data_IF_375628452519
#
_entry.id   IF_375628452519
#
_cell.length_a   1.000
_cell.length_b   1.000
_cell.length_c   1.000
_cell.angle_alpha   90.00
_cell.angle_beta   90.00
_cell.angle_gamma   90.00
#
_symmetry.space_group_name_H-M   'P 1'
#
loop_
_entity.id
_entity.type
_entity.pdbx_description
1 polymer ?
#
# COMPACT_ATOMS: atom_id res chain seq x y z
N UNK A 1 17.84 -5.61 -12.10
CA UNK A 1 16.76 -4.77 -11.03
C UNK A 1 15.28 -4.30 -12.79
N UNK A 2 14.70 -4.76 -12.73
CA UNK A 2 13.77 -4.25 -14.03
C UNK A 2 12.67 -3.34 -13.29
N UNK A 3 13.03 -1.90 -13.09
CA UNK A 3 12.27 -1.13 -13.05
C UNK A 3 10.84 -1.58 -13.11
N UNK A 4 9.77 -0.50 -12.17
CA UNK A 4 8.31 -0.45 -12.35
C UNK A 4 8.10 0.23 -13.44
N UNK A 5 6.49 -0.70 -13.93
CA UNK A 5 6.39 -0.43 -15.05
C UNK A 5 5.22 0.54 -14.59
N UNK A 6 5.51 1.58 -15.22
CA UNK A 6 4.65 2.82 -14.80
C UNK A 6 3.11 2.32 -15.34
N UNK A 7 3.30 2.17 -16.64
CA UNK A 7 1.70 2.12 -17.60
C UNK A 7 1.07 1.27 -17.20
N UNK A 8 1.70 0.04 -16.87
CA UNK A 8 0.55 -1.27 -15.94
C UNK A 8 0.04 -0.31 -15.22
N UNK A 9 0.95 0.17 -14.41
CA UNK A 9 0.00 0.81 -12.84
C UNK A 9 -0.44 2.04 -12.68
N UNK A 10 -0.74 2.63 -14.39
CA UNK A 10 -1.29 3.84 -14.77
C UNK A 10 -2.99 2.72 -15.04
N UNK A 11 -2.90 2.25 -15.82
CA UNK A 11 -3.87 1.50 -16.09
C UNK A 11 -5.27 1.21 -15.34
N UNK A 12 -4.73 1.36 -13.69
CA UNK A 12 -5.52 0.81 -12.52
C UNK A 12 -5.17 2.23 -11.67
N UNK A 13 -5.05 3.23 -12.10
CA UNK A 13 -5.22 4.55 -11.11
C UNK A 13 -6.06 4.84 -10.53
N UNK A 14 -7.54 5.15 -11.11
CA UNK A 14 -8.73 5.18 -10.53
C UNK A 14 -8.75 4.30 -9.35
N UNK A 15 -8.53 2.71 -9.11
CA UNK A 15 -8.96 1.42 -8.46
C UNK A 15 -8.01 2.23 -7.06
N UNK A 16 -6.58 2.31 -7.94
CA UNK A 16 -5.27 2.43 -6.23
C UNK A 16 -5.68 3.72 -6.15
N UNK A 17 -6.11 4.91 -6.28
CA UNK A 17 -6.23 6.10 -5.75
C UNK A 17 -7.75 6.30 -4.41
N UNK A 18 -8.58 5.25 -5.08
CA UNK A 18 -9.80 5.31 -3.89
C UNK A 18 -9.74 5.12 -3.00
N UNK A 19 -8.82 3.84 -1.90
CA UNK A 19 -8.46 4.27 -1.02
C UNK A 19 -7.81 5.17 -0.36
N UNK A 20 -6.68 5.98 -1.04
CA UNK A 20 -6.36 6.88 -0.20
C UNK A 20 -6.84 8.39 -0.32
N UNK A 21 -8.21 8.59 -1.33
CA UNK A 21 -9.13 9.33 -0.58
C UNK A 21 -10.13 8.82 0.07
N UNK A 22 -10.17 7.82 0.57
CA UNK A 22 -11.39 7.00 1.55
C UNK A 22 -10.52 7.39 2.54
N UNK A 23 -9.60 6.91 2.94
CA UNK A 23 -8.31 6.94 3.94
C UNK A 23 -8.64 9.00 4.01
N UNK A 24 -8.11 9.62 3.30
CA UNK A 24 -7.95 11.26 3.35
C UNK A 24 -9.17 11.57 4.07
N UNK A 25 -10.12 11.30 3.73
CA UNK A 25 -11.77 12.04 4.31
C UNK A 25 -11.87 11.49 5.63
N UNK A 26 -11.25 10.60 6.17
CA UNK A 26 -11.47 10.46 7.60
C UNK A 26 -10.23 11.16 8.32
N UNK A 27 -9.36 11.82 7.37
CA UNK A 27 -8.22 12.53 8.71
C UNK A 27 -9.00 14.09 9.37
N UNK A 28 -9.26 13.55 10.31
CA UNK A 28 -9.74 14.62 11.11
C UNK A 28 -8.85 16.18 11.36
N UNK A 29 -8.42 16.99 10.52
CA UNK A 29 -7.27 17.67 10.51
C UNK A 29 -7.69 18.54 9.36
N UNK A 30 -7.90 20.22 9.86
CA UNK A 30 -8.55 21.36 9.00
C UNK A 30 -6.81 21.82 9.00
N UNK A 31 -6.51 22.52 9.70
CA UNK A 31 -5.54 23.50 9.32
C UNK A 31 -3.96 22.94 9.75
N UNK A 32 -2.98 22.06 9.07
CA UNK A 32 -2.12 21.79 9.42
C UNK A 32 -1.14 22.45 8.32
N UNK A 33 0.41 21.95 8.82
CA UNK A 33 1.60 22.81 8.44
C UNK A 33 2.72 21.96 7.80
N UNK A 34 2.91 20.46 8.44
CA UNK A 34 3.90 19.36 8.29
C UNK A 34 3.12 18.24 8.13
N UNK A 35 3.55 17.70 6.66
CA UNK A 35 3.26 16.23 6.25
C UNK A 35 4.34 15.37 5.83
N UNK A 36 4.08 14.03 6.29
CA UNK A 36 4.51 12.96 5.65
C UNK A 36 4.10 12.33 4.79
N UNK A 37 4.50 11.76 3.04
CA UNK A 37 3.50 10.89 2.39
C UNK A 37 4.36 9.68 2.22
N UNK A 38 4.66 8.42 3.51
CA UNK A 38 5.67 7.84 3.69
C UNK A 38 5.18 6.39 2.09
N UNK A 39 5.72 6.79 1.46
CA UNK A 39 5.77 6.19 0.10
C UNK A 39 5.19 6.17 -0.95
N UNK A 40 4.82 7.42 -0.66
CA UNK A 40 3.87 7.77 -2.16
C UNK A 40 3.50 7.36 -3.53
N UNK A 41 4.89 6.99 -3.87
CA UNK A 41 5.05 5.96 -5.10
C UNK A 41 5.30 7.22 -6.66
N UNK A 42 4.26 7.10 -7.78
CA UNK A 42 4.68 8.23 -8.37
C UNK A 42 4.31 9.20 -8.09
N UNK A 43 3.49 9.56 -6.70
CA UNK A 43 3.12 11.25 -6.37
C UNK A 43 1.76 10.88 -6.04
N UNK A 44 0.21 10.35 -6.41
CA UNK A 44 -0.44 9.98 -6.61
C UNK A 44 -1.15 10.41 -4.87
N UNK A 45 -1.00 9.74 -4.07
CA UNK A 45 -1.25 10.25 -2.42
C UNK A 45 -0.85 11.73 -2.30
N UNK A 46 0.29 12.11 -2.42
CA UNK A 46 0.76 13.58 -2.25
C UNK A 46 0.07 14.67 -3.73
N UNK A 47 -0.17 14.33 -4.29
CA UNK A 47 -1.14 15.28 -5.12
C UNK A 47 -2.70 15.75 -4.61
N UNK A 48 -3.27 14.21 -3.73
CA UNK A 48 -4.67 14.80 -3.15
C UNK A 48 -4.18 15.26 -1.78
N UNK A 49 -2.71 15.05 -0.72
CA UNK A 49 -2.82 15.60 0.02
C UNK A 49 -2.40 17.29 -0.06
N UNK A 50 -1.61 17.71 -1.37
CA UNK A 50 -1.21 19.17 -1.61
C UNK A 50 -2.71 19.40 -1.93
N UNK A 51 -3.78 18.93 -2.87
CA UNK A 51 -4.89 19.24 -2.91
C UNK A 51 -5.88 20.33 -2.17
N UNK A 52 -5.62 19.35 -0.88
CA UNK A 52 -6.44 19.08 0.42
C UNK A 52 -5.64 20.38 1.34
N UNK A 53 -4.45 20.63 1.22
CA UNK A 53 -3.61 21.66 2.27
C UNK A 53 -2.24 21.79 1.23
N UNK A 54 -2.95 22.35 0.19
CA UNK A 54 -1.67 23.68 -0.83
C UNK A 54 -0.63 24.35 0.34
N UNK A 55 -0.80 24.79 1.34
CA UNK A 55 0.31 25.13 1.84
C UNK A 55 1.01 24.84 2.92
N UNK A 56 0.53 23.11 2.73
CA UNK A 56 1.61 22.87 3.53
C UNK A 56 2.92 21.88 3.45
N UNK A 57 3.90 21.92 4.11
CA UNK A 57 4.81 21.37 3.51
C UNK A 57 5.07 19.87 3.57
N UNK A 58 4.90 19.41 1.96
CA UNK A 58 4.89 18.07 2.21
C UNK A 58 6.26 16.77 1.69
N UNK A 59 6.57 16.13 2.51
CA UNK A 59 7.75 15.30 2.65
C UNK A 59 7.56 13.92 2.23
N UNK A 60 8.28 13.35 1.58
CA UNK A 60 7.82 11.74 0.50
C UNK A 60 9.62 10.84 1.20
N UNK A 61 9.30 10.00 1.28
CA UNK A 61 10.31 9.01 2.15
C UNK A 61 10.58 7.63 0.91
N UNK A 62 10.12 7.80 -0.19
CA UNK A 62 10.16 6.85 -1.43
C UNK A 62 11.52 7.12 -2.11
N UNK A 63 12.48 5.81 -2.35
CA UNK A 63 13.40 5.69 -2.90
C UNK A 63 13.16 5.56 -3.99
N UNK A 64 12.23 4.66 -4.95
CA UNK A 64 12.30 3.97 -6.47
C UNK A 64 11.71 4.91 -7.40
N UNK A 65 10.60 5.70 -6.85
CA UNK A 65 9.47 6.88 -7.43
C UNK A 65 9.68 8.45 -7.72
N UNK A 66 11.05 8.67 -6.45
CA UNK A 66 11.29 10.05 -6.22
C UNK A 66 11.01 11.01 -7.79
N UNK A 67 11.66 10.36 -8.74
CA UNK A 67 12.43 11.14 -9.67
C UNK A 67 10.76 11.39 -10.42
N UNK A 68 9.97 11.06 -10.39
CA UNK A 68 8.59 10.70 -11.57
C UNK A 68 7.99 11.72 -10.41
N UNK A 69 7.99 11.57 -9.26
CA UNK A 69 7.02 12.57 -8.42
C UNK A 69 7.32 13.96 -8.03
N UNK A 70 9.34 14.10 -7.92
CA UNK A 70 9.54 15.53 -8.39
C UNK A 70 8.90 16.17 -9.84
N UNK A 71 8.96 15.38 -10.60
CA UNK A 71 8.96 15.82 -11.90
C UNK A 71 7.35 16.47 -11.92
N UNK A 72 6.29 15.79 -11.74
CA UNK A 72 5.07 16.00 -11.36
C UNK A 72 4.25 16.97 -9.85
N UNK A 73 5.33 17.15 -9.02
CA UNK A 73 5.05 18.05 -7.57
C UNK A 73 6.07 18.53 -7.24
N UNK A 74 6.37 19.95 -7.87
CA UNK A 74 8.14 20.55 -8.06
C UNK A 74 8.33 20.80 -6.59
N UNK A 75 6.73 21.64 -6.28
CA UNK A 75 6.91 22.44 -4.96
C UNK A 75 6.71 21.44 -3.83
N UNK A 76 6.54 20.14 -3.59
CA UNK A 76 6.81 19.41 -2.63
C UNK A 76 8.54 18.91 -2.54
N UNK A 77 8.69 18.23 -1.18
CA UNK A 77 10.36 18.61 -0.88
C UNK A 77 10.08 16.48 -0.64
N UNK A 78 10.62 15.91 -1.50
CA UNK A 78 11.28 14.63 -1.77
C UNK A 78 12.47 14.09 -0.79
N UNK A 79 12.51 13.24 0.48
CA UNK A 79 13.49 13.00 0.74
C UNK A 79 13.40 11.26 0.68
N UNK A 80 14.86 10.96 0.00
CA UNK A 80 15.20 9.40 0.43
C UNK A 80 15.61 8.83 1.70
N UNK A 81 14.83 8.11 2.28
CA UNK A 81 15.14 7.74 3.22
C UNK A 81 14.50 6.09 3.64
N UNK A 82 15.10 5.68 4.68
CA UNK A 82 14.33 4.42 5.30
C UNK A 82 13.26 4.85 6.75
N UNK A 83 12.11 4.52 6.17
CA UNK A 83 11.14 4.79 6.79
C UNK A 83 10.57 4.24 8.56
N UNK A 84 12.05 3.23 8.45
CA UNK A 84 12.09 2.69 10.01
C UNK A 84 12.94 3.68 10.97
N UNK A 85 13.67 4.29 10.25
CA UNK A 85 14.91 5.31 11.04
C UNK A 85 14.72 6.75 10.59
N UNK A 86 13.97 7.31 9.99
CA UNK A 86 13.94 8.30 9.46
C UNK A 86 13.56 9.58 10.62
N UNK A 87 13.65 10.90 10.41
CA UNK A 87 13.46 11.45 11.36
C UNK A 87 13.19 12.65 10.79
N UNK A 88 12.13 13.83 11.27
CA UNK A 88 11.89 14.58 10.56
C UNK A 88 12.42 15.72 11.01
N UNK A 89 12.49 16.98 9.96
CA UNK A 89 13.25 18.54 11.02
C UNK A 89 12.33 18.79 12.00
N UNK A 90 10.64 18.53 11.70
CA UNK A 90 9.98 19.03 12.73
C UNK A 90 8.67 18.02 12.95
N UNK A 91 8.46 18.14 14.16
CA UNK A 91 7.01 16.88 14.49
C UNK A 91 6.26 17.33 13.49
N UNK A 92 5.30 16.37 13.00
CA UNK A 92 4.42 16.27 11.97
C UNK A 92 2.99 16.69 12.53
N UNK A 93 2.39 16.91 11.76
CA UNK A 93 0.43 17.17 11.91
C UNK A 93 -0.19 15.78 11.20
N UNK A 94 0.82 15.48 10.36
CA UNK A 94 0.12 14.28 9.65
C UNK A 94 0.85 13.13 8.89
N UNK A 95 0.73 12.22 9.10
CA UNK A 95 1.55 11.17 8.74
C UNK A 95 0.67 10.22 7.90
N UNK A 96 0.64 10.09 6.42
CA UNK A 96 -0.08 9.57 5.33
C UNK A 96 0.56 8.74 5.11
N UNK A 97 0.64 7.35 4.76
CA UNK A 97 0.53 5.80 4.58
C UNK A 97 -0.24 4.91 3.18
N UNK A 98 -0.44 5.08 2.01
CA UNK A 98 -1.26 4.37 1.74
C UNK A 98 -1.02 3.33 0.80
N UNK A 99 -0.66 2.07 0.89
CA UNK A 99 -0.18 0.58 0.24
C UNK A 99 1.37 0.99 0.24
N UNK A 100 1.93 1.16 1.57
CA UNK A 100 3.35 0.96 1.04
C UNK A 100 4.07 0.67 2.85
N UNK A 101 3.16 0.41 3.77
CA UNK A 101 3.72 -0.31 5.12
C UNK A 101 3.61 -1.64 5.40
N UNK A 102 2.50 -2.32 4.15
CA UNK A 102 2.59 -3.44 4.37
C UNK A 102 4.20 -4.51 3.85
N UNK A 103 4.62 -3.02 3.59
CA UNK A 103 6.10 -4.30 2.76
C UNK A 103 7.42 -4.03 3.56
N UNK A 104 7.21 -3.40 4.91
CA UNK A 104 8.33 -2.79 6.06
C UNK A 104 7.58 -4.10 7.43
N UNK A 105 8.57 -4.86 7.80
CA UNK A 105 8.46 -5.99 8.99
C UNK A 105 8.36 -5.01 10.44
N UNK A 106 8.24 -5.77 11.28
CA UNK A 106 8.03 -5.38 12.69
C UNK A 106 7.16 -4.38 13.39
N UNK A 107 6.39 -4.53 12.66
CA UNK A 107 5.27 -3.40 13.17
C UNK A 107 4.74 -2.59 14.55
N UNK A 108 4.79 -3.52 15.36
CA UNK A 108 5.07 -3.72 16.72
C UNK A 108 5.89 -2.11 17.14
N UNK A 109 7.05 -2.24 16.53
CA UNK A 109 8.47 -1.36 17.06
C UNK A 109 8.24 -0.11 15.98
N UNK A 110 7.18 0.09 14.79
CA UNK A 110 7.10 0.89 13.52
C UNK A 110 6.28 1.65 13.82
N UNK A 111 4.77 1.28 14.18
CA UNK A 111 3.76 2.36 14.62
C UNK A 111 4.25 2.79 15.59
N UNK A 112 4.81 2.29 17.05
CA UNK A 112 5.01 3.53 18.28
C UNK A 112 6.34 4.77 17.87
N UNK A 113 7.25 4.10 16.70
CA UNK A 113 7.67 4.87 16.28
C UNK A 113 7.29 6.15 15.42
N UNK A 114 6.57 6.10 14.44
CA UNK A 114 5.64 6.85 13.51
C UNK A 114 5.06 7.68 14.62
N UNK A 115 4.08 7.37 15.47
CA UNK A 115 3.43 8.09 16.43
C UNK A 115 4.26 8.77 17.20
N UNK A 116 5.29 8.77 17.12
CA UNK A 116 6.45 9.46 18.02
C UNK A 116 6.96 10.57 17.47
N UNK A 117 6.71 10.61 16.23
CA UNK A 117 7.10 11.46 15.03
C UNK A 117 6.08 12.71 15.26
N UNK A 118 4.61 12.62 15.80
CA UNK A 118 3.81 13.08 15.48
C UNK A 118 3.76 14.41 16.37
N UNK A 119 2.99 15.41 15.95
CA UNK A 119 2.76 17.09 17.03
C UNK A 119 2.19 16.63 17.88
N UNK A 120 1.46 16.84 19.06
CA UNK A 120 0.28 16.91 19.78
C UNK A 120 -0.72 17.48 18.70
N UNK A 121 -1.67 16.25 19.00
CA UNK A 121 -3.08 15.92 18.06
C UNK A 121 -2.92 15.46 16.33
N UNK A 122 -1.54 15.39 16.46
CA UNK A 122 -1.31 15.32 15.34
C UNK A 122 -2.30 13.29 15.10
N UNK A 123 -1.60 13.49 13.47
CA UNK A 123 -2.39 11.97 13.28
C UNK A 123 -1.21 11.01 12.13
N UNK A 124 -1.90 9.87 12.31
CA UNK A 124 -1.17 8.97 11.70
C UNK A 124 -2.30 8.30 10.78
N UNK A 125 -2.46 7.92 10.05
CA UNK A 125 -3.49 7.88 8.95
C UNK A 125 -3.04 6.82 7.98
N UNK A 126 -3.50 5.13 7.80
CA UNK A 126 -2.65 4.40 7.06
C UNK A 126 -3.49 3.65 6.35
N UNK A 127 -3.41 3.09 4.97
CA UNK A 127 -3.65 1.97 4.26
C UNK A 127 -2.95 0.88 4.36
N UNK A 128 -3.42 0.14 4.20
CA UNK A 128 -2.74 -1.21 3.69
C UNK A 128 -3.65 -2.40 2.94
N UNK A 129 -3.34 -3.42 1.89
CA UNK A 129 -3.82 -4.34 1.48
C UNK A 129 -4.01 -4.99 2.41
N UNK A 130 -4.90 -6.34 2.88
CA UNK A 130 -5.19 -6.77 4.00
C UNK A 130 -5.64 -8.34 2.87
N UNK A 131 -4.64 -8.90 1.77
CA UNK A 131 -5.63 -9.46 1.23
C UNK A 131 -4.52 -11.07 1.01
N UNK A 132 -4.12 -11.21 2.43
CA UNK A 132 -2.69 -12.50 2.49
C UNK A 132 -3.53 -13.55 2.25
N UNK A 133 -4.80 -13.80 2.94
CA UNK A 133 -5.93 -14.67 2.88
C UNK A 133 -6.68 -14.51 1.83
N UNK A 134 -6.46 -13.69 0.20
CA UNK A 134 -7.08 -13.63 -0.98
C UNK A 134 -6.53 -14.66 -1.86
N UNK A 135 -7.52 -15.69 -2.86
CA UNK A 135 -7.11 -16.50 -3.82
C UNK A 135 -6.24 -15.92 -4.27
N UNK A 136 -5.36 -14.67 -4.50
CA UNK A 136 -4.65 -14.35 -5.63
C UNK A 136 -3.40 -14.42 -4.72
N UNK A 137 -3.44 -14.37 -3.80
CA UNK A 137 -1.93 -14.22 -2.91
C UNK A 137 -1.55 -15.72 -2.30
N UNK A 138 -3.11 -16.22 -1.87
CA UNK A 138 -3.18 -18.14 -1.46
C UNK A 138 -2.34 -18.79 -3.12
N UNK A 139 -2.40 -18.86 -4.21
CA UNK A 139 -2.39 -19.67 -5.18
C UNK A 139 -0.79 -19.13 -5.60
N UNK A 140 -0.40 -17.59 -5.42
CA UNK A 140 1.30 -17.46 -5.81
C UNK A 140 1.87 -18.46 -5.00
N UNK A 141 1.17 -18.49 -3.31
CA UNK A 141 2.22 -19.41 -2.31
C UNK A 141 2.09 -21.22 -2.88
N UNK A 142 0.89 -21.11 -3.06
CA UNK A 142 0.60 -22.84 -4.37
C UNK A 142 1.64 -22.90 -4.91
N UNK A 143 1.52 -22.22 -6.03
CA UNK A 143 2.37 -22.76 -7.02
C UNK A 143 3.64 -22.55 -6.63
N UNK A 144 4.75 -21.65 -6.11
CA UNK A 144 5.59 -21.62 -5.58
C UNK A 144 6.00 -22.97 -5.13
N UNK A 145 4.99 -23.60 -3.77
CA UNK A 145 5.57 -24.67 -3.42
C UNK A 145 5.72 -25.76 -4.22
N UNK A 146 4.67 -25.94 -5.45
CA UNK A 146 4.18 -26.68 -6.17
C UNK A 146 5.37 -27.06 -7.30
N UNK A 147 6.29 -25.85 -7.40
CA UNK A 147 7.23 -25.85 -8.55
C UNK A 147 8.51 -25.65 -7.35
N UNK A 148 8.16 -25.79 -6.17
CA UNK A 148 9.90 -25.64 -4.94
C UNK A 148 10.75 -24.59 -5.63
N UNK A 149 10.10 -23.22 -5.59
CA UNK A 149 10.46 -22.23 -5.27
C UNK A 149 10.58 -21.41 -4.05
N UNK A 150 11.39 -21.10 -3.50
CA UNK A 150 10.97 -19.93 -2.07
C UNK A 150 10.10 -19.18 -2.05
N UNK A 151 9.84 -19.32 -0.91
CA UNK A 151 8.56 -18.55 -0.22
C UNK A 151 8.78 -16.84 -0.14
N UNK A 152 8.47 -16.39 -1.41
CA UNK A 152 8.81 -14.48 -1.37
C UNK A 152 7.61 -13.61 -1.28
N UNK A 153 6.15 -14.00 -1.00
CA UNK A 153 5.75 -13.58 -0.48
C UNK A 153 5.79 -12.29 1.05
N UNK A 154 5.27 -11.52 1.40
CA UNK A 154 5.23 -10.58 2.41
C UNK A 154 4.73 -11.20 3.68
N UNK A 155 4.77 -10.89 4.56
CA UNK A 155 4.31 -11.49 5.49
C UNK A 155 2.72 -10.65 5.83
N UNK A 156 1.87 -11.91 6.06
CA UNK A 156 0.37 -11.13 6.76
C UNK A 156 0.56 -9.98 8.03
N UNK A 157 -0.12 -8.89 7.58
CA UNK A 157 -0.86 -8.03 8.35
C UNK A 157 -0.93 -8.55 9.90
N UNK A 158 -0.81 -7.73 10.95
CA UNK A 158 -0.91 -7.61 11.97
C UNK A 158 -2.50 -8.39 12.34
N UNK A 159 -2.91 -8.55 13.39
CA UNK A 159 -5.02 -8.51 13.81
C UNK A 159 -4.96 -7.39 14.45
N UNK A 160 -5.99 -6.90 14.07
CA UNK A 160 -6.73 -5.52 14.33
C UNK A 160 -6.75 -5.22 15.70
N UNK A 161 -6.76 -6.21 16.37
CA UNK A 161 -6.43 -6.12 17.80
C UNK A 161 -5.45 -5.75 18.30
N UNK A 162 -4.15 -6.43 17.56
CA UNK A 162 -2.84 -5.95 17.84
C UNK A 162 -2.48 -3.92 17.33
N UNK A 163 -3.24 -3.75 16.36
CA UNK A 163 -2.65 -2.71 16.34
C UNK A 163 -3.66 -1.63 16.94
N UNK A 164 -4.73 -2.12 17.20
CA UNK A 164 -5.84 -0.86 18.43
C UNK A 164 -4.99 -0.79 19.75
N UNK A 165 -4.25 -2.03 19.72
CA UNK A 165 -3.50 -1.83 21.41
C UNK A 165 -2.02 -1.72 21.39
N UNK A 166 -1.11 -1.45 20.20
CA UNK A 166 -0.11 -0.72 19.76
C UNK A 166 -0.12 0.58 19.89
N UNK A 167 -1.50 0.75 19.09
CA UNK A 167 -1.40 2.38 19.05
C UNK A 167 -2.09 3.20 20.30
N UNK A 168 -3.30 2.51 21.11
CA UNK A 168 -3.53 2.78 22.00
C UNK A 168 -2.44 3.04 23.44
N UNK A 169 -1.40 2.29 23.33
CA UNK A 169 -0.19 2.15 23.98
C UNK A 169 0.37 3.36 23.82
N UNK A 170 0.68 3.66 22.59
CA UNK A 170 1.15 4.63 22.34
C UNK A 170 0.36 6.16 22.28
N UNK A 171 -0.70 6.31 23.04
CA UNK A 171 -1.37 7.54 23.32
C UNK A 171 -1.84 7.88 22.53
N UNK A 172 -2.74 6.86 21.84
CA UNK A 172 -3.32 7.08 20.67
C UNK A 172 -4.96 7.83 20.81
N UNK A 173 -6.20 7.79 20.24
CA UNK A 173 -7.34 7.59 19.87
C UNK A 173 -7.30 7.19 18.13
N UNK A 174 -7.98 6.16 18.16
CA UNK A 174 -8.01 4.68 17.39
C UNK A 174 -9.35 4.25 16.55
N UNK A 175 -9.30 5.21 15.40
CA UNK A 175 -10.03 4.18 14.20
C UNK A 175 -10.10 3.45 13.58
N UNK A 176 -10.18 2.12 13.12
CA UNK A 176 -9.99 1.24 12.58
C UNK A 176 -10.88 0.35 11.60
N UNK A 177 -10.66 0.51 10.47
CA UNK A 177 -12.02 0.03 9.72
C UNK A 177 -11.73 -1.06 8.76
N UNK A 178 -11.67 -2.08 8.48
CA UNK A 178 -11.88 -2.64 6.42
C UNK A 178 -12.68 -2.18 5.65
N UNK A 179 -12.27 -2.08 4.07
CA UNK A 179 -13.04 -2.37 3.27
C UNK A 179 -12.72 -2.95 2.25
N UNK A 180 -13.90 -4.05 2.22
CA UNK A 180 -13.47 -4.66 0.50
C UNK A 180 -13.97 -4.31 -0.68
N UNK A 181 -13.06 -3.75 -1.73
CA UNK A 181 -13.00 -3.52 -3.05
C UNK A 181 -13.23 -4.40 -3.71
N UNK A 182 -14.43 -4.48 -4.92
CA UNK A 182 -14.95 -5.89 -5.39
C UNK A 182 -14.51 -5.26 -7.48
N UNK A 183 -12.85 -5.28 -7.64
CA UNK A 183 -12.74 -4.59 -9.26
C UNK A 183 -13.57 -5.46 -10.02
N UNK A 184 -13.77 -5.11 -11.10
CA UNK A 184 -14.49 -5.98 -12.29
C UNK A 184 -13.04 -6.06 -13.19
N UNK A 185 -12.64 -7.34 -13.23
CA UNK A 185 -11.78 -7.61 -14.44
C UNK A 185 -11.99 -8.30 -15.45
N UNK A 186 -11.94 -7.73 -17.08
CA UNK A 186 -12.30 -8.12 -18.18
C UNK A 186 -11.99 -9.84 -18.47
N UNK A 187 -10.58 -10.29 -17.83
CA UNK A 187 -10.31 -11.65 -17.71
C UNK A 187 -9.32 -11.92 -16.46
N UNK A 188 -8.65 -12.95 -16.69
CA UNK A 188 -7.80 -13.85 -15.59
C UNK A 188 -6.51 -12.91 -15.60
N UNK A 189 -6.08 -12.68 -17.05
CA UNK A 189 -5.18 -12.11 -17.47
C UNK A 189 -5.18 -11.36 -16.55
N UNK A 190 -6.05 -9.93 -17.06
CA UNK A 190 -6.11 -8.77 -16.17
C UNK A 190 -6.15 -8.61 -14.79
N UNK A 191 -6.53 -9.98 -13.75
CA UNK A 191 -6.09 -10.17 -12.67
C UNK A 191 -4.13 -10.46 -12.02
N UNK A 192 -3.90 -11.25 -13.25
CA UNK A 192 -2.02 -11.33 -13.21
C UNK A 192 -1.48 -9.90 -13.30
N UNK A 193 -1.85 -9.09 -14.61
CA UNK A 193 -2.04 -7.60 -14.64
C UNK A 193 -1.35 -6.74 -13.50
N UNK A 194 -2.64 -7.13 -12.79
CA UNK A 194 -2.87 -6.35 -11.48
C UNK A 194 -2.04 -6.63 -10.65
N UNK A 195 -1.52 -7.99 -10.13
CA UNK A 195 -0.74 -8.28 -9.03
C UNK A 195 0.32 -8.03 -9.82
N UNK A 196 0.86 -8.47 -11.17
CA UNK A 196 2.34 -8.20 -11.24
C UNK A 196 3.17 -6.61 -11.11
N UNK A 197 1.83 -5.82 -11.25
CA UNK A 197 2.17 -4.52 -10.59
C UNK A 197 2.92 -4.32 -9.04
N UNK A 198 2.98 -5.50 -8.22
CA UNK A 198 3.22 -5.15 -6.88
C UNK A 198 3.39 -6.86 -5.76
N UNK A 199 2.26 -7.65 -5.81
CA UNK A 199 2.45 -8.62 -4.90
C UNK A 199 2.84 -9.73 -5.80
N UNK A 200 3.37 -9.96 -6.73
CA UNK A 200 3.33 -10.94 -7.63
C UNK A 200 5.10 -10.65 -8.10
N UNK A 201 5.89 -9.33 -8.12
CA UNK A 201 6.49 -8.94 -8.50
C UNK A 201 7.75 -9.76 -7.70
N UNK A 202 7.35 -9.55 -6.35
CA UNK A 202 8.79 -11.07 -5.01
C UNK A 202 9.23 -11.93 -6.17
N UNK A 203 8.28 -12.54 -5.95
CA UNK A 203 8.13 -14.39 -6.79
C UNK A 203 8.82 -14.40 -8.16
N UNK A 204 8.69 -13.47 -8.79
CA UNK A 204 8.98 -13.48 -10.46
C UNK A 204 10.73 -13.32 -10.62
N UNK A 205 11.19 -11.82 -9.77
CA UNK A 205 12.37 -11.27 -9.77
C UNK A 205 13.96 -12.44 -10.28
N UNK A 206 13.51 -13.25 -9.51
CA UNK A 206 14.53 -14.09 -9.23
C UNK A 206 14.43 -15.10 -10.08
N UNK A 207 13.56 -15.68 -10.87
CA UNK A 207 13.43 -16.89 -11.67
C UNK A 207 13.96 -15.95 -12.82
N UNK A 208 13.95 -17.15 -13.52
CA UNK A 208 14.87 -16.64 -15.27
C UNK A 208 13.16 -16.53 -16.07
N UNK A 209 13.42 -16.36 -17.22
CA UNK A 209 11.70 -16.47 -18.62
C UNK A 209 11.36 -17.71 -18.37
N UNK A 210 11.93 -18.72 -18.66
CA UNK A 210 11.42 -20.02 -18.60
C UNK A 210 10.62 -20.17 -17.22
N UNK A 211 11.03 -20.09 -16.09
CA UNK A 211 10.91 -20.04 -15.00
C UNK A 211 9.47 -19.29 -14.63
N UNK A 212 9.64 -17.94 -15.04
CA UNK A 212 8.59 -17.06 -15.12
C UNK A 212 6.84 -17.47 -15.84
N UNK A 213 7.52 -17.57 -16.95
CA UNK A 213 6.59 -18.73 -18.00
C UNK A 213 6.07 -19.69 -17.33
N UNK A 214 6.56 -20.52 -16.38
CA UNK A 214 6.15 -21.77 -16.43
C UNK A 214 5.15 -21.52 -14.84
N UNK A 215 5.50 -20.33 -13.94
CA UNK A 215 4.52 -20.03 -12.74
C UNK A 215 3.56 -19.59 -13.51
N UNK A 216 3.71 -18.41 -14.64
CA UNK A 216 2.40 -17.20 -14.86
C UNK A 216 1.83 -18.52 -15.54
N UNK A 217 1.82 -19.78 -16.16
CA UNK A 217 1.05 -20.44 -16.58
C UNK A 217 -0.06 -21.61 -16.07
N UNK A 218 1.25 -21.98 -14.71
CA UNK A 218 0.01 -22.95 -13.62
C UNK A 218 -0.49 -21.52 -12.91
N UNK A 219 -0.52 -20.62 -12.55
CA UNK A 219 -1.19 -19.72 -11.59
C UNK A 219 -2.55 -19.07 -12.81
N UNK A 220 -2.07 -18.64 -13.60
CA UNK A 220 -3.71 -18.69 -14.89
C UNK A 220 -4.34 -19.50 -14.55
N UNK A 221 -3.93 -20.53 -14.33
CA UNK A 221 -4.89 -21.75 -14.72
C UNK A 221 -5.42 -21.78 -13.32
N UNK A 222 -5.00 -21.75 -11.88
CA UNK A 222 -5.53 -22.05 -10.81
C UNK A 222 -6.35 -20.76 -10.49
N UNK A 223 -6.07 -19.45 -10.84
CA UNK A 223 -7.33 -18.42 -10.98
C UNK A 223 -8.56 -18.79 -12.29
N UNK A 224 -8.50 -19.80 -13.19
CA UNK A 224 -9.30 -19.53 -13.76
C UNK A 224 -10.64 -20.84 -12.49
N UNK A 225 -10.00 -21.36 -11.95
CA UNK A 225 -10.66 -22.40 -11.00
C UNK A 225 -11.01 -21.55 -10.08
N UNK A 226 -10.50 -20.89 -9.30
CA UNK A 226 -10.89 -20.05 -8.17
C UNK A 226 -11.93 -18.71 -8.77
N UNK A 227 -11.70 -18.23 -10.09
CA UNK A 227 -12.56 -16.93 -10.03
C UNK A 227 -13.25 -17.51 -11.67
N UNK A 228 -14.74 -17.53 -10.97
CA UNK A 228 -15.48 -17.77 -12.37
C UNK A 228 -15.94 -16.34 -12.88
N UNK A 229 -16.57 -16.49 -14.52
CA UNK A 229 -17.33 -15.70 -14.67
C UNK A 229 -18.49 -15.07 -14.61
N UNK A 230 -18.83 -13.92 -14.33
CA UNK A 230 -19.92 -13.42 -14.07
C UNK A 230 -21.13 -14.06 -15.01
N UNK A 231 -22.23 -13.23 -15.46
CA UNK A 231 -23.35 -13.45 -16.61
C UNK A 231 -22.37 -12.52 -17.40
N UNK A 232 -22.24 -11.64 -17.15
CA UNK A 232 -21.64 -10.58 -18.06
C UNK A 232 -20.60 -10.43 -18.89
N UNK A 233 -19.96 -11.87 -18.30
CA UNK A 233 -18.15 -11.86 -18.83
C UNK A 233 -17.43 -11.25 -18.08
N UNK A 234 -17.63 -10.65 -17.18
CA UNK A 234 -16.66 -9.94 -16.19
C UNK A 234 -16.14 -10.93 -14.92
N UNK A 235 -15.22 -10.48 -14.19
CA UNK A 235 -14.45 -10.99 -12.92
C UNK A 235 -14.64 -10.47 -11.83
N UNK A 236 -15.10 -10.74 -10.96
CA UNK A 236 -15.29 -9.70 -9.57
C UNK A 236 -14.08 -10.46 -8.94
N UNK A 237 -13.03 -9.52 -8.64
CA UNK A 237 -11.76 -9.38 -8.18
C UNK A 237 -11.96 -8.87 -6.14
N UNK A 238 -11.67 -9.76 -5.28
CA UNK A 238 -12.03 -9.11 -3.96
C UNK A 238 -10.79 -8.06 -3.87
N UNK A 239 -10.85 -7.15 -3.02
CA UNK A 239 -9.00 -7.09 -2.72
C UNK A 239 -9.76 -6.22 -1.20
N UNK A 240 -9.73 -6.72 -0.26
CA UNK A 240 -9.97 -5.80 1.13
C UNK A 240 -8.68 -5.34 1.61
N UNK A 241 -8.91 -4.28 2.12
CA UNK A 241 -8.06 -3.29 3.30
C UNK A 241 -8.03 -3.00 4.22
N UNK A 242 -7.17 -3.12 5.01
CA UNK A 242 -7.25 -2.57 6.00
C UNK A 242 -6.79 -0.72 6.16
N UNK A 243 -7.67 -0.17 6.92
CA UNK A 243 -7.65 1.30 7.29
C UNK A 243 -7.21 1.96 9.23
N UNK A 244 -6.40 2.52 9.04
CA UNK A 244 -6.21 3.11 10.58
C UNK A 244 -5.57 4.83 10.56
N UNK A 245 -6.82 5.16 11.25
CA UNK A 245 -6.72 6.85 11.29
C UNK A 245 -6.36 6.50 13.16
N UNK A 246 -5.10 6.80 13.59
CA UNK A 246 -5.11 7.40 15.26
C UNK A 246 -4.09 8.70 14.96
N UNK A 247 -4.90 9.15 16.07
CA UNK A 247 -4.89 10.55 16.66
C UNK A 247 -4.21 10.50 18.16
N UNK A 248 -3.31 11.33 17.86
CA UNK A 248 -2.17 11.27 19.36
C UNK A 248 -2.86 12.21 20.41
N UNK A 249 -3.28 12.27 21.98
CA UNK A 249 -4.21 12.66 22.54
C UNK A 249 -3.30 14.08 22.89
N UNK A 250 -1.99 13.54 23.21
CA UNK A 250 -1.02 14.53 23.98
C UNK A 250 0.50 14.76 22.89
#
# INVERSE_FOLDING_TARGET
MSDWNPSLYLHFAAERSRPAVELLARVPLENIEYIADLGCGPGNSTALLDQRWPAARITDSSPAMIAEARSALPDCLFVEADIRNWQPEQALDLIFANASLQWLPDHYELFPHLVSLLSPLGVLAVQMPDNWLEPTHVLMREVAWEQNYPDRGREPLAGVHAYYDILSEAGCEVDIWRTTYYHQMPSHQAIIDWVTATGLRPWLQDLTESEQQHFLTRYHQMLEEQYPLQENGQILLAFPRLFIVARRTE
#
